data_IF_652114899158
#
_entry.id   IF_652114899158
#
_cell.length_a   1.000
_cell.length_b   1.000
_cell.length_c   1.000
_cell.angle_alpha   90.00
_cell.angle_beta   90.00
_cell.angle_gamma   90.00
#
_symmetry.space_group_name_H-M   'P 1'
#
loop_
_entity.id
_entity.type
_entity.pdbx_description
1 polymer ?
#
# COMPACT_ATOMS: atom_id res chain seq x y z
N UNK A 1 21.37 -13.85 -21.20
CA UNK A 1 20.16 -13.18 -20.29
C UNK A 1 19.18 -13.88 -19.16
N UNK A 2 19.70 -14.49 -18.08
CA UNK A 2 18.85 -15.33 -17.40
C UNK A 2 18.24 -14.26 -16.82
N UNK A 3 16.70 -14.72 -16.77
CA UNK A 3 15.83 -14.32 -15.63
C UNK A 3 15.46 -14.74 -15.01
N UNK A 4 15.99 -14.37 -14.09
CA UNK A 4 16.53 -14.92 -12.65
C UNK A 4 14.82 -15.15 -11.58
N UNK A 5 14.22 -15.94 -11.23
CA UNK A 5 13.03 -15.56 -10.47
C UNK A 5 13.53 -15.23 -9.35
N UNK A 6 12.79 -14.39 -8.71
CA UNK A 6 13.19 -13.54 -7.52
C UNK A 6 13.76 -15.05 -6.42
N UNK A 7 12.72 -15.68 -6.18
CA UNK A 7 13.39 -16.72 -5.32
C UNK A 7 14.75 -17.52 -5.80
N UNK A 8 15.27 -17.57 -7.24
CA UNK A 8 16.85 -17.87 -7.61
C UNK A 8 17.84 -16.77 -6.91
N UNK A 9 17.13 -15.52 -6.95
CA UNK A 9 17.98 -14.38 -6.40
C UNK A 9 17.85 -15.05 -4.77
N UNK A 10 17.32 -15.51 -4.65
CA UNK A 10 17.35 -15.39 -2.50
C UNK A 10 17.93 -17.07 -2.16
N UNK A 11 17.36 -18.09 -2.96
CA UNK A 11 18.19 -19.13 -2.54
C UNK A 11 19.41 -19.31 -3.16
N UNK A 12 19.96 -18.37 -4.32
CA UNK A 12 21.62 -18.33 -4.41
C UNK A 12 22.62 -17.32 -4.02
N UNK A 13 21.82 -16.77 -2.89
CA UNK A 13 22.40 -15.62 -2.28
C UNK A 13 23.09 -14.46 -3.06
N UNK A 14 22.15 -13.77 -4.11
CA UNK A 14 23.07 -13.50 -4.88
C UNK A 14 22.52 -12.15 -4.61
N UNK A 15 23.64 -11.20 -4.53
CA UNK A 15 23.86 -9.84 -3.78
C UNK A 15 23.34 -9.23 -5.27
N UNK A 16 21.79 -8.12 -5.21
CA UNK A 16 21.32 -7.40 -5.77
C UNK A 16 22.77 -6.19 -5.94
N UNK A 17 23.89 -6.03 -6.68
CA UNK A 17 24.38 -4.68 -7.08
C UNK A 17 23.82 -3.40 -6.65
N UNK A 18 24.54 -2.73 -5.62
CA UNK A 18 24.19 -1.70 -4.79
C UNK A 18 24.63 -0.49 -5.84
N UNK A 19 23.81 -0.05 -6.44
CA UNK A 19 23.68 1.36 -7.81
C UNK A 19 24.04 2.22 -6.59
N UNK A 20 24.88 3.03 -6.64
CA UNK A 20 24.65 4.31 -5.89
C UNK A 20 24.42 5.45 -7.36
N UNK A 21 23.12 5.94 -7.04
CA UNK A 21 22.34 6.57 -7.84
C UNK A 21 22.80 7.91 -6.59
N UNK A 22 23.40 9.10 -7.51
CA UNK A 22 23.24 10.25 -6.96
C UNK A 22 22.13 10.87 -6.87
N UNK A 23 21.86 11.60 -5.90
CA UNK A 23 20.94 12.47 -5.47
C UNK A 23 20.88 13.82 -6.11
N UNK A 24 19.83 14.64 -7.18
CA UNK A 24 19.87 15.25 -7.93
C UNK A 24 19.75 16.85 -7.10
N UNK A 25 20.39 18.04 -7.28
CA UNK A 25 20.42 19.10 -6.69
C UNK A 25 18.73 19.50 -6.11
N UNK A 26 17.79 19.18 -7.58
CA UNK A 26 16.90 20.11 -7.44
C UNK A 26 15.82 18.69 -6.44
N UNK A 27 15.97 18.05 -6.17
CA UNK A 27 15.43 17.10 -5.29
C UNK A 27 15.91 17.19 -3.50
N UNK A 28 16.99 17.55 -3.46
CA UNK A 28 17.88 18.34 -2.20
C UNK A 28 17.04 19.04 -1.82
N UNK A 29 16.85 20.53 -2.67
CA UNK A 29 16.73 21.97 -2.19
C UNK A 29 14.73 21.10 -2.42
N UNK A 30 13.81 20.35 -2.93
CA UNK A 30 12.49 20.00 -2.70
C UNK A 30 12.25 19.07 -1.45
N UNK A 31 13.04 18.09 -0.83
CA UNK A 31 12.71 17.65 0.41
C UNK A 31 13.45 18.53 1.42
N UNK A 32 14.03 19.46 1.21
CA UNK A 32 14.86 20.65 2.70
C UNK A 32 16.02 19.82 3.06
N UNK A 33 16.19 20.39 4.49
CA UNK A 33 16.80 20.07 5.79
C UNK A 33 16.69 19.28 6.67
N UNK A 34 17.13 18.32 7.00
CA UNK A 34 17.14 17.59 8.13
C UNK A 34 15.99 17.80 8.96
N UNK A 35 15.62 19.15 9.45
CA UNK A 35 14.62 19.64 10.27
C UNK A 35 13.19 19.77 9.91
N UNK A 36 13.10 20.41 8.51
CA UNK A 36 12.20 19.98 7.35
C UNK A 36 11.53 18.71 7.14
N UNK A 37 12.52 17.90 6.89
CA UNK A 37 12.55 16.43 6.75
C UNK A 37 11.79 15.93 7.93
N UNK A 38 12.36 16.46 9.00
CA UNK A 38 11.33 16.05 10.72
C UNK A 38 10.23 16.23 10.71
N UNK A 39 10.01 17.35 10.24
CA UNK A 39 8.64 18.31 10.79
C UNK A 39 7.68 17.43 9.92
N UNK A 40 7.77 17.45 8.21
CA UNK A 40 7.06 17.04 7.49
C UNK A 40 6.83 15.07 7.85
N UNK A 41 8.09 14.66 8.01
CA UNK A 41 7.66 13.12 8.79
C UNK A 41 7.22 13.22 9.64
N UNK A 42 6.74 14.04 10.67
CA UNK A 42 5.63 14.04 11.63
C UNK A 42 4.59 14.50 11.27
N UNK A 43 4.17 14.98 10.26
CA UNK A 43 2.97 15.45 9.90
C UNK A 43 2.09 14.34 8.45
N UNK A 44 3.43 13.38 8.20
CA UNK A 44 2.98 12.03 7.46
C UNK A 44 2.59 11.22 8.57
N UNK A 45 3.54 10.93 9.60
CA UNK A 45 3.04 9.83 10.21
C UNK A 45 1.99 10.21 11.61
N UNK A 46 1.49 11.59 11.37
CA UNK A 46 -0.07 12.28 12.33
C UNK A 46 -1.38 11.59 11.45
N UNK A 47 -1.12 12.27 9.89
CA UNK A 47 -1.94 12.09 9.11
C UNK A 47 -2.16 10.96 7.94
N UNK A 48 -1.30 10.81 6.73
CA UNK A 48 -0.94 9.48 6.12
C UNK A 48 -1.17 8.17 6.64
N UNK A 49 -0.03 8.31 7.66
CA UNK A 49 0.06 6.74 8.21
C UNK A 49 -1.29 6.30 8.75
N UNK A 50 -1.80 7.11 9.63
CA UNK A 50 -3.19 6.69 10.67
C UNK A 50 -4.20 5.81 9.48
N UNK A 51 -3.70 5.84 8.54
CA UNK A 51 -4.59 5.25 7.16
C UNK A 51 -4.56 4.51 6.36
N UNK A 52 -3.15 4.72 6.38
CA UNK A 52 -2.15 3.84 5.43
C UNK A 52 -0.52 3.46 5.78
N UNK A 53 -0.50 2.89 6.75
CA UNK A 53 0.74 2.54 7.58
C UNK A 53 1.59 1.40 6.95
N UNK A 54 2.37 2.42 6.24
CA UNK A 54 3.02 1.43 5.11
C UNK A 54 4.53 1.55 5.27
N UNK A 55 4.96 2.63 6.04
CA UNK A 55 6.40 2.99 6.62
C UNK A 55 6.87 2.49 7.97
N UNK A 56 7.67 1.73 8.53
CA UNK A 56 8.20 1.99 9.57
C UNK A 56 8.50 2.91 9.96
N UNK A 57 7.61 3.82 11.43
CA UNK A 57 7.59 4.73 12.09
C UNK A 57 9.13 4.66 12.87
N UNK A 58 9.80 3.29 13.33
CA UNK A 58 11.13 3.04 14.10
C UNK A 58 12.16 3.19 13.39
N UNK A 59 11.37 2.35 12.50
CA UNK A 59 12.92 2.33 11.26
C UNK A 59 13.15 3.31 10.24
N UNK A 60 12.07 4.78 9.91
CA UNK A 60 12.43 5.77 9.70
C UNK A 60 13.18 6.77 10.46
N UNK A 61 13.09 6.67 11.44
CA UNK A 61 14.14 7.46 12.40
C UNK A 61 15.01 7.14 13.20
N UNK A 62 15.51 5.61 12.97
CA UNK A 62 16.25 5.20 13.34
C UNK A 62 17.85 4.71 12.65
N UNK A 63 17.32 4.27 11.29
CA UNK A 63 17.88 3.73 10.03
C UNK A 63 17.76 4.52 8.85
N UNK A 64 16.67 5.41 8.48
CA UNK A 64 16.93 5.38 7.27
C UNK A 64 17.33 7.04 7.28
N UNK A 65 16.80 7.65 8.50
CA UNK A 65 17.23 9.38 8.85
C UNK A 65 18.46 9.25 10.00
N UNK A 66 19.00 8.22 10.12
CA UNK A 66 20.76 8.22 10.67
C UNK A 66 21.88 9.12 9.88
N UNK A 67 22.14 10.04 10.42
CA UNK A 67 22.99 10.95 10.07
C UNK A 67 24.17 10.72 9.56
N UNK A 68 24.66 9.27 10.44
CA UNK A 68 25.91 8.37 9.78
C UNK A 68 26.17 8.01 8.55
N UNK A 69 25.04 7.83 7.80
CA UNK A 69 24.75 6.85 6.73
C UNK A 69 24.69 7.48 5.30
N UNK A 70 25.44 6.80 4.63
CA UNK A 70 25.23 8.04 3.46
C UNK A 70 24.42 8.04 2.63
N UNK A 71 24.15 9.46 2.12
CA UNK A 71 22.65 9.86 1.38
C UNK A 71 22.78 8.79 0.34
N UNK A 72 21.45 7.90 0.14
CA UNK A 72 20.55 7.14 -0.15
C UNK A 72 19.59 7.65 -1.28
N UNK A 73 19.36 6.82 -2.65
CA UNK A 73 18.19 8.16 -3.80
C UNK A 73 16.92 7.97 -3.37
N UNK A 74 17.24 6.33 -2.75
CA UNK A 74 16.00 5.15 -2.51
C UNK A 74 15.01 6.37 -1.39
N UNK A 75 15.86 6.36 -0.57
CA UNK A 75 15.30 6.84 0.61
C UNK A 75 15.14 7.89 0.24
N UNK A 76 15.83 9.69 -0.13
CA UNK A 76 15.47 10.48 -0.63
C UNK A 76 14.26 10.70 -1.81
N UNK A 77 13.87 9.76 -2.14
CA UNK A 77 12.43 9.43 -3.36
C UNK A 77 11.66 9.17 -2.39
N UNK A 78 11.94 8.24 -0.97
CA UNK A 78 10.71 8.40 -0.60
C UNK A 78 10.29 9.46 0.51
N UNK A 79 11.20 10.03 1.45
CA UNK A 79 11.37 11.56 1.65
C UNK A 79 10.44 12.59 0.66
N UNK A 80 10.68 12.70 -0.77
CA UNK A 80 9.85 13.58 -1.31
C UNK A 80 8.95 13.37 -1.56
N UNK A 81 8.15 11.79 -2.02
CA UNK A 81 6.55 11.20 -2.00
C UNK A 81 6.31 11.27 -0.36
N UNK A 82 6.44 11.28 0.61
CA UNK A 82 6.27 11.70 2.15
C UNK A 82 5.90 13.18 1.75
N UNK A 83 6.28 13.76 1.49
CA UNK A 83 6.15 15.19 1.43
C UNK A 83 5.24 15.54 -0.05
N UNK A 84 5.08 14.97 -0.66
CA UNK A 84 3.94 15.38 -1.98
C UNK A 84 2.67 14.64 -1.26
N UNK A 85 2.69 13.77 -0.45
CA UNK A 85 1.34 13.24 0.01
C UNK A 85 0.90 14.20 1.03
N UNK A 86 1.63 14.86 2.08
CA UNK A 86 1.46 15.80 2.89
C UNK A 86 0.77 17.06 2.35
N UNK A 87 1.38 17.32 1.00
CA UNK A 87 1.43 19.19 0.72
C UNK A 87 -0.47 19.27 0.65
N UNK A 88 -0.94 20.18 0.90
CA UNK A 88 -2.44 20.82 0.61
C UNK A 88 -2.35 22.31 -0.50
N UNK A 89 -1.59 22.23 -1.81
CA UNK A 89 -1.55 22.85 -3.25
C UNK A 89 -3.13 23.32 -3.01
N UNK A 90 -3.54 24.84 -3.29
CA UNK A 90 -4.78 25.20 -3.50
C UNK A 90 -4.42 25.64 -5.01
N UNK A 91 -3.52 26.06 -5.28
CA UNK A 91 -3.66 27.24 -7.02
C UNK A 91 -2.65 26.17 -7.56
N UNK A 92 -2.20 25.07 -7.66
CA UNK A 92 -1.95 24.65 -9.05
C UNK A 92 -2.55 23.61 -9.55
N UNK A 93 -2.58 23.10 -10.45
CA UNK A 93 -3.22 21.60 -10.89
C UNK A 93 -2.26 20.52 -9.66
N UNK A 94 -2.96 19.59 -9.36
CA UNK A 94 -2.08 18.20 -9.22
C UNK A 94 -0.96 17.64 -10.04
N UNK A 95 -2.30 17.70 -11.45
CA UNK A 95 -1.00 16.83 -12.50
C UNK A 95 0.30 17.59 -12.95
N UNK A 96 0.28 19.15 -12.49
CA UNK A 96 1.57 19.99 -12.53
C UNK A 96 1.93 20.24 -11.51
N UNK A 97 1.80 19.78 -10.33
CA UNK A 97 2.53 20.37 -8.98
C UNK A 97 4.20 19.95 -9.33
N UNK A 98 5.32 21.10 -8.90
CA UNK A 98 6.71 20.37 -9.16
C UNK A 98 7.02 19.36 -8.13
N UNK A 99 6.30 18.83 -6.72
CA UNK A 99 6.71 17.92 -6.32
C UNK A 99 6.64 16.27 -7.08
N UNK A 100 5.12 16.43 -7.46
CA UNK A 100 4.52 15.56 -8.06
C UNK A 100 5.75 14.69 -9.60
N UNK A 101 5.36 15.96 -10.22
CA UNK A 101 6.96 15.87 -11.28
C UNK A 101 8.42 15.60 -10.71
N UNK A 102 8.67 15.99 -9.89
CA UNK A 102 10.04 15.72 -9.53
C UNK A 102 9.84 14.30 -9.30
N UNK A 103 8.96 13.70 -8.19
CA UNK A 103 8.83 12.39 -7.79
C UNK A 103 8.92 11.40 -9.23
N UNK A 104 7.86 11.55 -9.79
CA UNK A 104 7.94 10.56 -11.33
C UNK A 104 9.15 10.75 -11.46
N UNK A 105 9.56 11.60 -12.62
CA UNK A 105 11.11 12.20 -12.81
C UNK A 105 12.38 11.40 -12.19
N UNK A 106 12.23 11.08 -10.54
CA UNK A 106 13.26 10.74 -9.86
C UNK A 106 12.95 8.96 -9.63
N UNK A 107 11.65 8.80 -9.59
CA UNK A 107 11.60 7.32 -9.34
C UNK A 107 11.97 6.45 -10.54
N UNK A 108 11.42 7.13 -12.02
CA UNK A 108 12.03 6.86 -13.32
C UNK A 108 13.74 6.37 -13.18
N UNK A 109 13.96 7.17 -12.88
CA UNK A 109 15.54 7.31 -12.88
C UNK A 109 16.10 6.26 -11.57
N UNK A 110 15.55 6.63 -10.28
CA UNK A 110 16.03 5.44 -9.81
C UNK A 110 15.96 3.94 -9.92
N UNK A 111 14.05 3.66 -10.28
CA UNK A 111 14.09 2.65 -11.22
C UNK A 111 14.51 2.11 -12.00
N UNK A 112 15.29 3.32 -12.80
CA UNK A 112 15.89 2.89 -14.81
C UNK A 112 17.00 2.45 -14.11
N UNK A 113 17.72 2.46 -13.12
CA UNK A 113 19.30 1.55 -12.81
C UNK A 113 19.66 0.37 -11.84
N UNK A 114 18.17 0.23 -11.81
CA UNK A 114 17.97 -1.19 -11.16
C UNK A 114 17.87 -1.17 -9.72
N UNK A 115 18.02 -0.03 -8.97
CA UNK A 115 17.41 -0.23 -7.56
C UNK A 115 16.84 -1.01 -7.00
N UNK A 116 16.85 -1.90 -6.22
CA UNK A 116 15.57 -2.99 -5.65
C UNK A 116 15.42 -2.42 -4.08
N UNK A 117 14.90 -1.75 -3.94
CA UNK A 117 14.20 -1.81 -2.47
C UNK A 117 13.03 -1.56 -2.13
N UNK A 118 12.47 -2.01 -0.42
CA UNK A 118 11.01 -1.64 -0.21
C UNK A 118 10.63 0.22 -0.24
N UNK A 119 11.95 0.98 0.00
CA UNK A 119 11.74 2.13 -0.04
C UNK A 119 11.30 2.69 -1.57
N UNK A 120 11.69 1.93 -2.57
CA UNK A 120 11.48 2.87 -4.03
C UNK A 120 9.84 2.11 -4.03
N UNK A 121 9.77 0.86 -3.76
CA UNK A 121 8.13 0.23 -3.86
C UNK A 121 6.94 0.94 -2.87
N UNK A 122 7.66 2.01 -1.93
CA UNK A 122 6.59 2.75 -1.09
C UNK A 122 6.52 3.95 -1.65
N UNK A 123 7.67 4.37 -2.42
CA UNK A 123 7.51 5.69 -3.14
C UNK A 123 6.78 5.57 -4.40
N UNK A 124 6.45 4.31 -4.82
CA UNK A 124 5.61 4.29 -6.05
C UNK A 124 4.14 4.09 -5.28
N UNK A 125 3.91 3.54 -4.29
CA UNK A 125 2.53 3.57 -3.68
C UNK A 125 2.28 4.82 -3.21
N UNK A 126 3.03 5.58 -2.50
CA UNK A 126 2.63 6.92 -2.27
C UNK A 126 2.52 7.64 -3.65
N UNK A 127 3.46 7.76 -4.73
CA UNK A 127 2.66 8.38 -6.04
C UNK A 127 1.34 7.74 -6.09
N UNK A 128 1.26 6.85 -6.68
CA UNK A 128 0.15 5.62 -7.23
C UNK A 128 -1.06 6.78 -5.84
N UNK A 129 -0.63 6.38 -4.51
CA UNK A 129 -2.31 7.15 -3.99
C UNK A 129 -2.32 8.41 -3.71
N UNK A 130 -0.90 9.38 -4.60
CA UNK A 130 -1.32 10.81 -4.69
C UNK A 130 -2.23 10.92 -6.35
N UNK A 131 -1.92 10.28 -6.91
CA UNK A 131 -2.53 10.24 -8.40
C UNK A 131 -3.94 9.84 -8.04
N UNK A 132 -4.29 8.71 -7.22
CA UNK A 132 -5.46 8.55 -6.92
C UNK A 132 -6.37 9.49 -6.50
N UNK A 133 -5.92 10.00 -5.17
CA UNK A 133 -6.31 11.21 -4.71
C UNK A 133 -6.87 12.47 -5.26
N UNK A 134 -5.83 12.73 -6.25
CA UNK A 134 -6.42 13.50 -7.11
C UNK A 134 -6.65 13.19 -8.53
N UNK A 135 -7.46 12.51 -8.78
CA UNK A 135 -7.57 11.68 -10.10
C UNK A 135 -7.11 12.04 -11.22
N UNK A 136 -5.83 11.53 -11.15
CA UNK A 136 -4.91 11.80 -12.35
C UNK A 136 -4.87 10.30 -13.33
N UNK A 137 -5.54 10.29 -14.12
CA UNK A 137 -5.63 9.17 -14.80
C UNK A 137 -5.49 9.61 -16.58
N UNK A 138 -4.34 8.32 -16.95
CA UNK A 138 -4.73 6.78 -16.64
C UNK A 138 -3.19 6.55 -15.38
N UNK A 139 -2.72 7.67 -15.11
CA UNK A 139 -1.37 7.52 -14.25
C UNK A 139 -1.07 6.33 -13.20
N UNK A 140 -2.46 6.75 -12.49
CA UNK A 140 -2.64 6.25 -11.19
C UNK A 140 -2.96 4.44 -11.55
N UNK A 141 -3.50 4.14 -12.55
CA UNK A 141 -3.81 2.92 -13.20
C UNK A 141 -1.94 2.51 -12.89
N UNK A 142 -1.36 3.19 -14.13
CA UNK A 142 -0.32 2.55 -14.56
C UNK A 142 0.94 2.61 -13.43
N UNK A 143 0.80 3.31 -12.44
CA UNK A 143 1.54 3.63 -11.14
C UNK A 143 1.54 2.09 -10.66
N UNK A 144 0.13 1.40 -10.29
CA UNK A 144 -0.09 0.52 -9.61
C UNK A 144 0.28 -0.52 -10.15
N UNK A 145 0.14 -0.80 -11.12
CA UNK A 145 0.60 -1.72 -12.80
C UNK A 145 2.20 -1.86 -11.98
N UNK A 146 2.66 -0.96 -12.26
CA UNK A 146 4.34 -0.82 -11.86
C UNK A 146 4.51 -1.50 -10.21
N UNK A 147 3.83 -1.14 -9.67
CA UNK A 147 4.10 -1.13 -8.14
C UNK A 147 3.69 -3.00 -8.19
N UNK A 148 2.69 -3.10 -8.77
CA UNK A 148 2.48 -4.54 -8.92
C UNK A 148 3.65 -5.70 -9.45
N UNK A 149 3.90 -5.18 -10.15
CA UNK A 149 5.16 -5.61 -11.00
C UNK A 149 6.70 -6.10 -10.36
N UNK A 150 7.08 -4.75 -9.44
CA UNK A 150 8.06 -4.39 -8.57
C UNK A 150 8.35 -5.31 -7.66
N UNK A 151 7.20 -5.68 -6.79
CA UNK A 151 6.48 -5.98 -5.66
C UNK A 151 6.40 -7.73 -6.04
N UNK A 152 6.80 -8.15 -7.31
CA UNK A 152 6.66 -9.57 -7.59
C UNK A 152 7.59 -9.57 -7.69
N UNK A 153 8.65 -8.67 -8.96
CA UNK A 153 10.13 -8.83 -8.95
C UNK A 153 10.85 -8.90 -7.73
N UNK A 154 10.36 -8.55 -6.71
CA UNK A 154 10.92 -7.97 -4.96
C UNK A 154 10.69 -9.11 -4.32
N UNK A 155 9.77 -10.11 -4.82
CA UNK A 155 9.52 -11.51 -3.88
C UNK A 155 8.43 -11.20 -2.98
N UNK A 156 7.53 -10.13 -2.46
CA UNK A 156 6.77 -9.28 -1.82
C UNK A 156 5.86 -9.95 -1.77
N UNK A 157 5.58 -10.70 -2.71
CA UNK A 157 3.93 -11.76 -3.47
C UNK A 157 3.80 -12.96 -2.49
N UNK A 158 5.12 -13.62 -2.17
CA UNK A 158 5.48 -15.23 -1.79
C UNK A 158 5.24 -14.47 -0.07
N UNK A 159 3.78 -15.62 0.30
CA UNK A 159 3.42 -15.88 1.74
C UNK A 159 4.60 -16.49 2.15
N UNK A 160 5.38 -16.82 3.47
CA UNK A 160 6.48 -16.93 4.00
C UNK A 160 7.93 -16.16 4.32
N UNK A 161 7.61 -15.07 4.35
CA UNK A 161 8.80 -14.35 4.69
C UNK A 161 8.76 -14.60 6.65
N UNK A 162 9.42 -15.71 6.61
CA UNK A 162 9.69 -16.03 7.87
C UNK A 162 10.61 -15.37 8.87
N UNK A 163 10.49 -14.32 9.68
CA UNK A 163 11.41 -13.74 10.34
C UNK A 163 12.39 -14.49 11.03
N UNK A 164 13.23 -15.09 10.54
CA UNK A 164 14.18 -15.85 10.94
C UNK A 164 15.18 -14.83 11.68
N UNK A 165 14.63 -14.63 13.36
CA UNK A 165 15.33 -14.00 14.17
C UNK A 165 14.52 -12.72 14.15
N UNK A 166 14.27 -12.78 15.51
CA UNK A 166 13.49 -11.53 16.47
C UNK A 166 13.95 -9.86 15.98
N UNK A 167 15.19 -9.89 15.45
CA UNK A 167 15.83 -8.83 15.05
C UNK A 167 15.22 -8.17 13.32
N UNK A 168 14.60 -8.96 12.86
CA UNK A 168 13.81 -8.55 11.46
C UNK A 168 13.19 -8.72 11.12
N UNK A 169 11.48 -8.84 12.18
CA UNK A 169 10.15 -9.01 12.00
C UNK A 169 9.59 -7.55 11.82
N UNK A 170 9.91 -6.52 12.24
CA UNK A 170 9.84 -4.85 11.67
C UNK A 170 9.62 -5.13 10.75
N UNK A 171 10.71 -5.31 9.68
CA UNK A 171 11.29 -5.60 8.19
C UNK A 171 9.78 -6.52 7.61
N UNK A 172 10.36 -7.40 8.09
CA UNK A 172 9.28 -8.58 7.19
C UNK A 172 7.97 -8.05 7.51
N UNK A 173 7.04 -7.22 8.60
CA UNK A 173 5.57 -7.06 8.99
C UNK A 173 5.66 -5.37 8.14
N UNK A 174 6.35 -5.06 7.65
CA UNK A 174 6.62 -3.27 6.61
C UNK A 174 6.58 -3.90 5.38
N UNK A 175 7.14 -5.47 5.13
CA UNK A 175 7.34 -5.57 3.66
C UNK A 175 5.73 -6.43 3.28
N UNK A 176 5.39 -6.97 4.43
CA UNK A 176 3.71 -7.35 4.12
C UNK A 176 2.84 -6.19 4.01
N UNK A 177 2.66 -4.99 4.76
CA UNK A 177 2.40 -4.07 5.14
C UNK A 177 2.18 -3.15 3.12
N UNK A 178 3.41 -3.19 2.72
CA UNK A 178 3.35 -2.64 1.69
C UNK A 178 3.02 -3.17 0.50
N UNK A 179 2.90 -4.95 0.77
CA UNK A 179 2.16 -6.17 -0.33
C UNK A 179 1.21 -5.78 -0.31
N UNK A 180 0.36 -6.04 1.04
CA UNK A 180 -1.03 -5.07 1.06
C UNK A 180 -1.82 -4.35 0.32
N UNK A 181 -0.96 -3.23 0.51
CA UNK A 181 -0.97 -1.88 -0.28
C UNK A 181 -0.90 -1.67 -1.29
N UNK A 182 -0.50 -2.58 -2.60
CA UNK A 182 -0.31 -2.56 -3.37
C UNK A 182 -1.70 -2.86 -4.01
N UNK A 183 -1.89 -4.62 -3.51
CA UNK A 183 -3.38 -5.53 -3.37
C UNK A 183 -4.35 -4.27 -3.04
N UNK A 184 -4.18 -3.51 -2.41
CA UNK A 184 -5.51 -2.26 -1.80
C UNK A 184 -5.51 -1.34 -2.86
N UNK A 185 -4.67 -0.97 -3.76
CA UNK A 185 -4.33 0.33 -4.67
C UNK A 185 -4.80 -0.34 -6.19
N UNK A 186 -5.03 -2.07 -6.32
CA UNK A 186 -5.41 -2.57 -7.36
C UNK A 186 -6.95 -3.24 -7.69
N UNK A 187 -7.05 -2.94 -6.48
CA UNK A 187 -8.89 -3.32 -6.07
C UNK A 187 -9.61 -2.24 -5.59
N UNK A 188 -9.19 -1.27 -4.99
CA UNK A 188 -9.86 0.35 -4.41
C UNK A 188 -9.11 1.61 -4.73
N UNK A 189 -9.66 1.84 -6.48
CA UNK A 189 -9.12 3.14 -6.85
C UNK A 189 -9.55 4.42 -5.94
N UNK A 190 -10.91 4.07 -5.45
CA UNK A 190 -12.10 5.04 -5.25
C UNK A 190 -11.82 5.32 -3.52
N UNK A 191 -11.62 4.43 -2.76
CA UNK A 191 -12.56 5.17 -1.51
C UNK A 191 -11.33 5.77 -0.69
N UNK A 192 -9.91 6.17 -1.46
CA UNK A 192 -8.99 6.84 -0.44
C UNK A 192 -9.06 7.95 -0.98
N UNK A 193 -9.61 8.12 -2.51
CA UNK A 193 -9.94 9.40 -2.63
C UNK A 193 -11.01 10.06 -1.94
N UNK A 194 -12.07 9.63 -1.47
CA UNK A 194 -13.12 10.40 -0.74
C UNK A 194 -12.67 10.63 0.11
N UNK A 195 -11.74 10.09 1.11
CA UNK A 195 -11.12 10.12 2.08
C UNK A 195 -10.43 11.74 2.66
N UNK A 196 -10.00 12.81 1.62
CA UNK A 196 -8.87 13.50 1.22
C UNK A 196 -9.51 14.75 0.27
N UNK A 197 -10.78 14.52 -0.67
CA UNK A 197 -10.89 15.99 -1.66
C UNK A 197 -12.68 15.99 -1.48
N UNK A 198 -13.33 15.51 -0.31
CA UNK A 198 -14.73 15.80 -0.85
C UNK A 198 -14.97 17.16 -0.70
N UNK A 199 -15.39 17.93 -2.08
CA UNK A 199 -16.02 18.97 -2.23
C UNK A 199 -16.79 19.21 -3.38
N UNK A 200 -16.42 17.60 -4.09
CA UNK A 200 -17.38 18.03 -5.95
C UNK A 200 -17.99 16.83 -6.03
N UNK A 201 -18.95 16.83 -6.57
CA UNK A 201 -20.06 16.13 -7.12
C UNK A 201 -19.51 15.41 -8.39
N UNK A 202 -18.25 15.66 -9.02
CA UNK A 202 -17.49 15.15 -9.91
C UNK A 202 -17.06 13.76 -9.88
N UNK A 203 -17.05 13.23 -8.87
CA UNK A 203 -16.43 12.25 -8.27
C UNK A 203 -17.01 10.64 -8.66
N UNK A 204 -18.09 10.62 -9.27
CA UNK A 204 -18.63 9.76 -9.82
C UNK A 204 -18.45 8.92 -11.07
N UNK A 205 -17.65 10.04 -11.67
CA UNK A 205 -17.22 9.15 -13.02
C UNK A 205 -15.53 8.88 -13.13
N UNK A 206 -14.94 8.68 -12.53
CA UNK A 206 -13.71 7.85 -11.88
C UNK A 206 -13.97 6.41 -11.91
N UNK A 207 -14.07 6.02 -12.39
CA UNK A 207 -13.35 4.33 -12.89
C UNK A 207 -13.36 2.87 -12.65
N UNK A 208 -13.09 2.22 -12.29
CA UNK A 208 -12.79 0.53 -12.37
C UNK A 208 -14.33 0.06 -12.01
N UNK A 209 -14.86 0.92 -11.03
CA UNK A 209 -16.28 0.59 -10.21
C UNK A 209 -17.06 0.82 -11.67
N UNK A 210 -17.01 1.01 -12.81
CA UNK A 210 -18.14 0.34 -13.88
C UNK A 210 -17.57 -0.82 -14.94
N UNK A 211 -16.41 -1.03 -14.33
CA UNK A 211 -16.10 -2.43 -15.44
C UNK A 211 -15.26 -3.39 -14.49
N UNK A 212 -16.07 -4.15 -14.14
CA UNK A 212 -15.53 -5.61 -13.26
C UNK A 212 -14.86 -6.49 -14.03
N UNK A 213 -14.95 -6.66 -15.18
CA UNK A 213 -13.93 -7.43 -15.94
C UNK A 213 -12.56 -7.07 -16.89
N UNK A 214 -12.54 -5.77 -15.75
CA UNK A 214 -10.64 -5.49 -16.30
C UNK A 214 -10.13 -6.16 -15.36
N UNK A 215 -8.95 -6.91 -15.84
CA UNK A 215 -7.72 -7.45 -15.09
C UNK A 215 -6.94 -6.50 -14.31
N UNK A 216 -6.98 -7.28 -12.87
CA UNK A 216 -6.22 -7.39 -11.84
C UNK A 216 -4.92 -7.18 -12.48
N UNK A 217 -3.77 -6.26 -11.61
CA UNK A 217 -2.32 -6.19 -11.65
C UNK A 217 -1.78 -7.48 -10.92
N UNK A 218 -2.63 -7.74 -9.88
CA UNK A 218 -2.29 -8.48 -8.79
C UNK A 218 -2.48 -9.65 -8.48
N UNK A 219 -2.11 -10.79 -8.25
CA UNK A 219 -2.72 -12.30 -8.37
C UNK A 219 -4.12 -12.21 -6.84
N UNK A 220 -4.85 -12.75 -6.99
CA UNK A 220 -5.41 -13.01 -5.49
C UNK A 220 -4.67 -13.66 -4.60
N UNK A 221 -4.97 -13.33 -3.32
CA UNK A 221 -3.99 -13.69 -1.87
C UNK A 221 -4.87 -15.72 -1.81
N UNK A 222 -3.68 -16.16 -1.04
CA UNK A 222 -4.39 -17.49 -0.71
C UNK A 222 -4.78 -17.55 0.48
N UNK A 223 -5.67 -18.29 0.90
CA UNK A 223 -6.56 -18.37 2.14
C UNK A 223 -5.42 -18.01 3.14
N UNK A 224 -4.89 -19.08 3.27
CA UNK A 224 -3.89 -18.68 4.56
C UNK A 224 -2.67 -17.40 4.21
N UNK A 225 -2.87 -16.54 3.59
CA UNK A 225 -2.46 -15.35 3.46
C UNK A 225 -2.53 -14.58 4.92
N UNK A 226 -0.99 -14.07 5.25
CA UNK A 226 -1.30 -13.37 6.45
C UNK A 226 -1.44 -12.02 6.35
N UNK A 227 -2.50 -11.47 7.83
CA UNK A 227 -2.74 -10.09 7.50
C UNK A 227 -1.71 -8.92 7.98
N UNK A 228 -1.74 -8.18 8.00
CA UNK A 228 -0.93 -7.14 9.08
C UNK A 228 -1.14 -7.10 10.37
N UNK A 229 -0.35 -7.43 11.41
CA UNK A 229 -0.55 -7.40 12.94
C UNK A 229 -1.21 -5.88 13.27
N UNK A 230 -1.39 -5.23 14.16
CA UNK A 230 -1.89 -4.59 15.26
C UNK A 230 -1.07 -3.39 14.80
N UNK A 231 -1.74 -2.05 14.72
CA UNK A 231 -0.85 -0.89 14.21
C UNK A 231 -0.03 0.11 15.34
N UNK A 232 -0.89 -0.04 16.52
CA UNK A 232 0.14 0.33 17.62
C UNK A 232 0.77 -0.73 17.93
N UNK A 233 0.78 -1.96 17.56
CA UNK A 233 1.82 -2.61 18.31
C UNK A 233 3.24 -2.27 17.36
N UNK A 234 3.00 -2.59 16.28
CA UNK A 234 4.07 -2.00 14.74
C UNK A 234 4.78 -0.89 15.16
N UNK A 235 3.89 -0.24 15.48
CA UNK A 235 4.41 1.29 15.50
C UNK A 235 5.27 1.55 16.72
N UNK A 236 5.04 1.10 17.97
CA UNK A 236 5.96 0.76 19.09
C UNK A 236 6.77 -0.37 18.73
N UNK A 237 6.87 -1.25 17.45
CA UNK A 237 8.53 -1.85 18.06
C UNK A 237 7.88 -3.13 18.71
N UNK A 238 6.35 -3.37 19.46
CA UNK A 238 6.58 -4.95 20.29
C UNK A 238 6.41 -5.36 19.31
N UNK A 239 6.96 -6.92 19.66
CA UNK A 239 6.53 -7.91 19.38
C UNK A 239 5.67 -8.55 19.51
N UNK A 240 4.69 -8.89 18.52
CA UNK A 240 3.22 -9.25 18.60
C UNK A 240 3.15 -10.85 19.53
N UNK A 241 2.34 -10.75 20.49
CA UNK A 241 2.33 -11.64 21.45
C UNK A 241 1.22 -12.90 21.09
N UNK A 242 0.22 -12.63 19.91
CA UNK A 242 -0.56 -13.05 19.87
C UNK A 242 -0.07 -14.07 18.18
N UNK A 243 -1.62 -14.96 18.10
CA UNK A 243 -1.42 -15.50 16.57
C UNK A 243 -1.39 -14.62 15.58
N UNK A 244 -0.92 -14.93 13.88
CA UNK A 244 -0.72 -14.28 13.02
C UNK A 244 -2.49 -14.64 12.33
N UNK A 245 -2.95 -13.55 12.10
CA UNK A 245 -4.57 -13.53 11.09
C UNK A 245 -4.09 -13.79 9.84
N UNK A 246 -5.04 -14.53 9.63
CA UNK A 246 -5.18 -15.10 7.80
C UNK A 246 -6.67 -14.16 7.59
N UNK A 247 -6.35 -14.40 6.21
CA UNK A 247 -7.57 -13.75 5.44
C UNK A 247 -8.86 -14.41 5.65
N UNK A 248 -8.59 -15.82 6.35
CA UNK A 248 -10.03 -16.67 6.28
C UNK A 248 -10.28 -16.74 7.97
N UNK A 249 -9.27 -15.66 8.55
CA UNK A 249 -9.93 -15.59 9.93
C UNK A 249 -10.77 -14.87 10.03
N UNK A 250 -11.93 -15.45 11.51
CA UNK A 250 -13.30 -15.11 11.69
C UNK A 250 -12.92 -13.41 11.72
N UNK A 251 -13.98 -12.77 11.32
CA UNK A 251 -14.30 -11.52 11.17
C UNK A 251 -14.87 -11.11 12.82
N UNK A 252 -15.19 -11.96 13.35
CA UNK A 252 -15.33 -11.53 15.28
C UNK A 252 -14.28 -11.01 15.62
N UNK A 253 -12.57 -11.34 15.58
CA UNK A 253 -11.52 -11.05 16.11
C UNK A 253 -11.10 -9.94 15.77
N UNK A 254 -10.45 -9.38 16.92
CA UNK A 254 -9.86 -8.01 17.32
C UNK A 254 -8.74 -7.82 16.50
N UNK A 255 -8.83 -7.33 15.37
CA UNK A 255 -7.21 -7.01 14.71
C UNK A 255 -6.83 -5.33 14.25
N UNK A 256 -5.97 -4.93 13.84
CA UNK A 256 -5.62 -3.55 13.51
C UNK A 256 -6.58 -2.91 12.19
N UNK A 257 -6.76 -1.66 12.44
CA UNK A 257 -7.29 -1.38 10.83
C UNK A 257 -6.89 -1.52 9.82
N UNK A 258 -5.39 -1.31 9.33
CA UNK A 258 -4.64 -1.51 8.24
C UNK A 258 -5.00 -3.35 7.72
N UNK A 259 -4.96 -4.33 9.23
CA UNK A 259 -5.44 -5.79 8.83
C UNK A 259 -7.16 -5.93 8.46
N UNK A 260 -8.03 -5.40 9.31
CA UNK A 260 -9.20 -5.16 8.75
C UNK A 260 -9.32 -4.72 7.23
N UNK A 261 -9.11 -3.70 6.86
CA UNK A 261 -8.51 -3.41 5.60
C UNK A 261 -8.32 -3.95 4.46
N UNK A 262 -6.87 -4.71 4.72
CA UNK A 262 -6.53 -6.27 4.10
C UNK A 262 -7.42 -6.94 3.96
N UNK A 263 -8.50 -7.35 4.69
CA UNK A 263 -9.49 -8.81 5.23
C UNK A 263 -10.68 -8.38 4.01
N UNK A 264 -10.22 -6.92 4.07
CA UNK A 264 -12.32 -6.50 3.25
C UNK A 264 -11.63 -6.36 2.12
N UNK A 265 -10.13 -5.51 1.66
CA UNK A 265 -9.62 -6.05 0.44
C UNK A 265 -9.80 -7.05 -0.45
N UNK A 266 -9.42 -8.72 0.22
CA UNK A 266 -9.41 -9.65 0.00
C UNK A 266 -10.66 -10.55 -0.54
N UNK A 267 -11.93 -9.87 0.22
CA UNK A 267 -13.20 -10.39 0.15
C UNK A 267 -14.23 -9.35 -1.10
N UNK A 268 -13.47 -8.23 -1.02
CA UNK A 268 -13.68 -7.54 -2.74
C UNK A 268 -13.18 -8.28 -3.91
N UNK A 269 -11.93 -8.73 -3.55
CA UNK A 269 -11.09 -9.36 -4.49
C UNK A 269 -12.05 -10.64 -5.44
N UNK A 270 -12.82 -11.37 -4.28
CA UNK A 270 -13.45 -12.53 -4.21
C UNK A 270 -15.36 -11.56 -5.02
N UNK A 271 -15.50 -10.93 -4.60
CA UNK A 271 -16.93 -9.74 -5.18
C UNK A 271 -16.45 -9.90 -6.80
N UNK A 272 -15.30 -9.33 -6.80
CA UNK A 272 -15.17 -8.73 -8.38
C UNK A 272 -14.52 -10.22 -9.35
N UNK A 273 -14.01 -11.23 -8.68
CA UNK A 273 -13.96 -12.75 -9.98
C UNK A 273 -15.43 -13.26 -9.82
N UNK A 274 -16.30 -13.59 -8.57
CA UNK A 274 -17.67 -13.63 -8.95
C UNK A 274 -18.48 -13.17 -9.78
N UNK A 275 -18.45 -12.17 -9.64
CA UNK A 275 -18.99 -11.04 -10.67
C UNK A 275 -18.55 -11.60 -12.59
N UNK A 276 -17.09 -11.35 -12.57
CA UNK A 276 -16.51 -11.75 -13.54
C UNK A 276 -16.25 -13.04 -13.89
N UNK A 277 -16.78 -14.23 -13.21
CA UNK A 277 -16.51 -15.37 -13.74
C UNK A 277 -18.17 -15.65 -14.84
N UNK A 278 -17.87 -16.33 -15.72
CA UNK A 278 -18.55 -16.85 -16.80
C UNK A 278 -18.96 -18.58 -16.81
N UNK A 279 -18.82 -18.63 -15.69
CA UNK A 279 -19.16 -20.26 -15.28
C UNK A 279 -20.26 -20.47 -15.59
N UNK A 280 -21.05 -21.42 -16.33
CA UNK A 280 -22.43 -21.99 -16.64
C UNK A 280 -23.05 -22.94 -15.74
N UNK A 281 -22.07 -23.09 -14.15
CA UNK A 281 -23.29 -23.73 -12.94
C UNK A 281 -23.86 -22.25 -11.97
N UNK A 282 -24.71 -22.32 -12.67
CA UNK A 282 -25.53 -21.47 -11.73
C UNK A 282 -25.77 -21.67 -9.85
N UNK A 283 -26.23 -23.18 -9.73
CA UNK A 283 -25.80 -23.58 -8.74
C UNK A 283 -24.79 -23.30 -7.64
N UNK A 284 -23.79 -23.65 -8.03
CA UNK A 284 -22.33 -23.23 -7.32
C UNK A 284 -22.37 -21.25 -7.32
N UNK A 285 -22.58 -20.60 -8.46
CA UNK A 285 -22.94 -19.02 -8.12
C UNK A 285 -23.74 -18.73 -7.61
N UNK A 286 -24.91 -18.91 -7.13
CA UNK A 286 -25.85 -18.74 -6.07
C UNK A 286 -25.17 -18.97 -4.62
N UNK A 287 -24.74 -20.37 -4.87
CA UNK A 287 -24.20 -20.47 -3.13
C UNK A 287 -23.02 -19.72 -2.66
N UNK A 288 -22.04 -19.24 -4.00
CA UNK A 288 -20.88 -18.10 -3.63
C UNK A 288 -21.52 -16.92 -3.20
N UNK A 289 -22.35 -16.49 -4.05
CA UNK A 289 -22.89 -14.95 -3.85
C UNK A 289 -23.25 -15.07 -2.24
N UNK A 290 -24.56 -16.02 -2.21
CA UNK A 290 -24.79 -15.92 -0.73
C UNK A 290 -24.00 -16.42 0.24
N UNK A 291 -23.05 -16.69 0.25
CA UNK A 291 -21.57 -17.01 0.88
C UNK A 291 -20.71 -15.52 1.42
N UNK A 292 -20.81 -14.90 0.47
CA UNK A 292 -19.96 -13.41 0.10
C UNK A 292 -21.11 -12.64 0.82
N UNK A 293 -22.42 -12.71 0.50
CA UNK A 293 -22.97 -11.75 0.97
C UNK A 293 -23.38 -11.70 2.73
N UNK A 294 -23.39 -12.99 3.32
CA UNK A 294 -23.06 -13.01 4.50
C UNK A 294 -21.85 -12.88 5.17
N UNK A 295 -20.75 -13.21 4.85
CA UNK A 295 -19.29 -12.38 5.41
C UNK A 295 -19.44 -10.82 5.23
N UNK A 296 -19.99 -10.52 4.12
CA UNK A 296 -19.76 -8.90 4.33
C UNK A 296 -20.86 -8.27 4.75
N UNK A 297 -21.75 -8.92 5.61
CA UNK A 297 -23.22 -8.45 6.21
C UNK A 297 -22.25 -8.32 7.99
N UNK A 298 -21.68 -9.50 8.20
CA UNK A 298 -21.13 -9.53 9.04
C UNK A 298 -19.82 -9.14 9.13
N UNK A 299 -19.37 -8.33 8.79
CA UNK A 299 -18.04 -7.30 8.48
C UNK A 299 -18.04 -5.74 8.94
N UNK A 300 -19.61 -5.87 8.19
CA UNK A 300 -20.47 -4.46 7.91
C UNK A 300 -20.70 -4.32 9.50
N UNK A 301 -21.55 -4.93 10.27
CA UNK A 301 -22.23 -4.55 11.05
C UNK A 301 -20.91 -4.68 12.15
N UNK A 302 -19.84 -5.72 12.36
CA UNK A 302 -18.42 -5.35 12.98
C UNK A 302 -17.99 -4.21 13.27
N UNK A 303 -17.87 -3.53 11.86
CA UNK A 303 -17.18 -2.30 11.68
C UNK A 303 -18.04 -1.04 12.01
N UNK A 304 -19.15 -1.32 12.37
CA UNK A 304 -20.31 -0.68 12.99
C UNK A 304 -20.12 -0.64 14.40
N UNK A 305 -19.46 -1.49 15.01
CA UNK A 305 -19.65 -1.85 16.71
C UNK A 305 -17.83 -1.44 16.57
N UNK A 306 -16.95 -1.39 15.88
CA UNK A 306 -15.73 -0.95 16.29
C UNK A 306 -15.42 0.50 15.98
N UNK A 307 -16.17 1.21 14.83
CA UNK A 307 -16.38 2.69 14.85
C UNK A 307 -16.99 3.53 15.58
N UNK A 308 -17.84 3.05 16.70
CA UNK A 308 -18.26 3.90 17.63
C UNK A 308 -17.23 4.29 18.55
N UNK A 309 -15.92 3.46 18.67
CA UNK A 309 -14.62 3.82 18.97
C UNK A 309 -13.81 5.10 18.33
N UNK A 310 -13.57 5.09 17.47
CA UNK A 310 -12.86 5.55 16.56
C UNK A 310 -13.41 6.57 15.65
N UNK A 311 -12.59 7.50 15.20
CA UNK A 311 -13.03 8.37 13.84
C UNK A 311 -12.06 7.71 12.49
N UNK A 312 -12.67 6.51 12.62
CA UNK A 312 -11.85 5.54 11.58
C UNK A 312 -13.02 4.64 10.60
N UNK A 313 -14.12 5.25 10.77
CA UNK A 313 -15.42 4.45 9.85
C UNK A 313 -14.82 4.40 8.54
N UNK A 314 -14.64 5.77 7.73
CA UNK A 314 -14.78 5.56 6.65
C UNK A 314 -14.16 4.56 5.49
N UNK A 315 -12.81 4.24 5.86
CA UNK A 315 -11.96 3.18 4.87
C UNK A 315 -12.87 1.67 4.55
N UNK A 316 -12.69 1.12 5.81
CA UNK A 316 -13.39 -0.21 6.08
C UNK A 316 -14.59 -0.18 5.94
N UNK A 317 -15.58 0.81 5.96
CA UNK A 317 -16.79 0.87 6.00
C UNK A 317 -17.15 1.20 3.96
N UNK A 318 -16.47 1.83 3.51
CA UNK A 318 -16.39 2.31 2.13
C UNK A 318 -16.11 1.16 1.43
N UNK A 319 -15.34 0.13 1.84
CA UNK A 319 -14.38 -0.60 0.83
C UNK A 319 -15.81 -2.06 0.97
N UNK A 320 -16.28 -1.96 2.21
CA UNK A 320 -17.49 -3.24 2.31
C UNK A 320 -18.66 -2.41 1.42
N UNK A 321 -19.14 -1.55 1.64
CA UNK A 321 -20.46 -1.02 0.82
C UNK A 321 -19.92 -1.15 -0.88
N UNK A 322 -19.15 -1.34 -1.41
CA UNK A 322 -18.95 -1.43 -2.55
C UNK A 322 -18.63 -2.75 -3.00
N UNK A 323 -18.59 -3.39 -2.16
CA UNK A 323 -18.38 -5.07 -2.54
C UNK A 323 -19.67 -5.84 -2.35
#
# INVERSE_FOLDING_TARGET
MFFLDADIFHRGHLEIPKVLTPIPRYIRELIGDDAEIRLMASTFFETIHNYFPIISKQRFYSTLMNPLSQPRADVALLVLCMRLTTLTQKDVSPASAPEYVAAKRFYATVEGVGTCSTQVLQSGILIAFYEFGHAIYPAAHLSVGVCARYGVSYGMNIDGYSADGALNWIEAEEKKRVWWAVLILDRYPLPLVVLFTVKSNELYSCINLGNPTRALATEEPLSSSCLPIEDDTWDRGLMPLNDVYTVSSPTSLQMGRFGRFAQATYLLGRVLKHVSDRTPDREFLEEEATQLRRTLHALVTLVKVESQNARMEFCTQSAICWA
#
